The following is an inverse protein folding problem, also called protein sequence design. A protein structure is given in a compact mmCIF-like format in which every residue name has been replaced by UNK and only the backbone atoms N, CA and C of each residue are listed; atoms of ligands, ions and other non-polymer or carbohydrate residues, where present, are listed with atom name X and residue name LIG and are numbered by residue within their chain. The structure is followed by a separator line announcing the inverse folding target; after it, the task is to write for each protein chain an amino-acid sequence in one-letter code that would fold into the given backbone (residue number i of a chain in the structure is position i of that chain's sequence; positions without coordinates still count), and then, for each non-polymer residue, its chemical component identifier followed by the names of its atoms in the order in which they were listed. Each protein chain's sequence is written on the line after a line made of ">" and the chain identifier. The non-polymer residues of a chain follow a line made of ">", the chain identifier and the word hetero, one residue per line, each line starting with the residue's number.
data_IF_429847351991
#
_entry.id   IF_429847351991
#
_cell.length_a   1.000
_cell.length_b   1.000
_cell.length_c   1.000
_cell.angle_alpha   90.00
_cell.angle_beta   90.00
_cell.angle_gamma   90.00
#
_symmetry.space_group_name_H-M   'P 1'
#
loop_
_entity.id
_entity.type
_entity.pdbx_description
1 polymer ?
#
# COMPACT_ATOMS: atom_id res chain seq x y z
N UNK A 1 -5.37 12.09 -1.22
CA UNK A 1 -5.40 13.78 -1.09
C UNK A 1 -6.07 13.91 0.09
N UNK A 2 -7.29 13.07 0.42
CA UNK A 2 -8.21 13.95 1.42
C UNK A 2 -7.66 13.26 2.86
N UNK A 3 -6.92 12.60 2.89
CA UNK A 3 -5.93 11.68 4.67
C UNK A 3 -5.19 12.73 5.02
N UNK A 4 -5.03 13.83 5.76
CA UNK A 4 -4.18 14.97 6.01
C UNK A 4 -2.48 14.00 6.56
N UNK A 5 -3.25 12.54 7.27
CA UNK A 5 -1.85 11.65 7.88
C UNK A 5 -0.91 11.44 6.90
N UNK A 6 -1.44 11.37 5.50
CA UNK A 6 -0.75 11.15 4.31
C UNK A 6 0.23 11.98 3.52
N UNK A 7 1.20 11.88 3.62
CA UNK A 7 1.92 13.12 2.88
C UNK A 7 2.43 12.85 1.53
N UNK A 8 2.81 11.20 1.20
CA UNK A 8 3.42 11.04 -0.06
C UNK A 8 2.96 9.70 -0.31
N UNK A 9 2.73 9.51 -1.74
CA UNK A 9 2.39 8.27 -1.90
C UNK A 9 3.07 8.02 -3.34
N UNK A 10 3.50 6.26 -3.33
CA UNK A 10 4.52 5.79 -4.28
C UNK A 10 3.77 5.24 -5.03
N UNK A 11 3.38 5.26 -6.50
CA UNK A 11 2.54 4.04 -7.03
C UNK A 11 3.40 2.99 -7.88
N UNK A 12 3.72 1.89 -7.54
CA UNK A 12 4.27 0.58 -8.09
C UNK A 12 3.31 0.20 -8.97
N UNK A 13 3.37 0.39 -10.73
CA UNK A 13 1.91 -0.18 -11.45
C UNK A 13 3.38 -1.35 -12.66
N UNK A 14 2.71 -1.55 -13.43
CA UNK A 14 2.85 -2.32 -14.53
C UNK A 14 3.49 -1.54 -15.49
N UNK A 15 5.01 -1.34 -16.46
CA UNK A 15 5.59 -0.29 -16.97
C UNK A 15 4.76 0.51 -18.03
N UNK A 16 3.86 -0.61 -18.90
CA UNK A 16 3.29 -0.03 -19.66
C UNK A 16 1.83 1.32 -19.66
N UNK A 17 1.79 1.17 -17.83
CA UNK A 17 0.77 2.45 -17.20
C UNK A 17 1.03 3.61 -17.36
N UNK A 18 2.37 3.65 -16.53
CA UNK A 18 3.02 4.33 -15.51
C UNK A 18 2.70 6.19 -16.43
N UNK A 19 2.99 6.21 -17.78
CA UNK A 19 2.17 7.17 -18.94
C UNK A 19 1.05 7.62 -18.50
N UNK A 20 0.14 6.45 -18.29
CA UNK A 20 -1.56 6.75 -18.42
C UNK A 20 -1.50 7.29 -17.03
N UNK A 21 -0.65 6.44 -15.82
CA UNK A 21 -1.05 6.86 -14.29
C UNK A 21 -0.32 8.67 -14.24
N UNK A 22 0.29 9.13 -14.96
CA UNK A 22 1.09 10.06 -14.76
C UNK A 22 0.22 11.34 -15.11
N UNK A 23 -0.83 10.77 -16.35
CA UNK A 23 -1.66 11.55 -16.70
C UNK A 23 -3.37 11.76 -15.89
N UNK A 24 -3.33 10.85 -15.42
CA UNK A 24 -4.23 10.29 -14.32
C UNK A 24 -4.35 11.19 -13.21
N UNK A 25 -2.90 11.29 -12.37
CA UNK A 25 -2.30 12.05 -11.26
C UNK A 25 -2.94 12.90 -11.57
N UNK A 26 -2.01 13.98 -12.79
CA UNK A 26 -2.06 15.42 -13.30
C UNK A 26 -3.52 15.63 -13.27
N UNK A 27 -4.71 15.00 -14.10
CA UNK A 27 -5.89 15.17 -14.47
C UNK A 27 -6.59 15.39 -13.40
N UNK A 28 -6.46 14.83 -12.58
CA UNK A 28 -7.15 14.67 -11.06
C UNK A 28 -6.35 15.97 -9.91
N UNK A 29 -5.62 16.21 -10.50
CA UNK A 29 -4.82 17.17 -8.93
C UNK A 29 -4.28 16.32 -7.92
N UNK A 30 -4.07 14.74 -7.80
CA UNK A 30 -3.62 14.20 -6.91
C UNK A 30 -1.81 14.42 -6.66
N UNK A 31 -1.95 15.52 -6.04
CA UNK A 31 -0.56 16.00 -5.39
C UNK A 31 0.09 15.84 -4.66
N UNK A 32 -0.20 14.54 -3.89
CA UNK A 32 0.51 13.64 -2.97
C UNK A 32 1.15 12.50 -3.63
N UNK A 33 0.94 12.32 -5.02
CA UNK A 33 1.64 11.45 -5.58
C UNK A 33 2.94 11.73 -6.36
N UNK A 34 3.90 11.34 -5.05
CA UNK A 34 5.31 11.82 -5.70
C UNK A 34 6.51 11.00 -6.39
N UNK A 35 5.87 9.46 -6.54
CA UNK A 35 6.40 8.52 -7.46
C UNK A 35 5.82 7.87 -8.29
N UNK A 36 5.88 7.82 -9.21
CA UNK A 36 5.38 6.29 -10.03
C UNK A 36 6.19 5.69 -11.11
N UNK A 37 6.15 4.23 -10.63
CA UNK A 37 7.80 3.27 -10.75
C UNK A 37 6.81 2.09 -11.39
N UNK A 38 7.84 1.68 -12.37
CA UNK A 38 7.74 0.44 -12.51
C UNK A 38 7.76 -1.13 -11.21
N UNK A 39 6.20 -1.33 -11.19
CA UNK A 39 6.51 -2.92 -10.23
C UNK A 39 8.17 -4.12 -10.89
N UNK A 40 7.67 -4.88 -10.00
CA UNK A 40 8.54 -5.83 -10.45
C UNK A 40 8.02 -7.50 -10.83
N UNK A 41 8.11 -8.14 -10.81
CA UNK A 41 7.73 -9.59 -11.44
C UNK A 41 6.94 -10.44 -10.81
N UNK A 42 6.91 -9.80 -9.46
CA UNK A 42 5.94 -10.82 -8.45
C UNK A 42 5.47 -9.20 -7.87
N UNK A 43 4.35 -9.71 -6.65
CA UNK A 43 3.93 -8.51 -6.09
C UNK A 43 4.79 -7.73 -5.06
N UNK A 44 5.57 -9.09 -4.20
CA UNK A 44 6.88 -8.93 -3.31
C UNK A 44 7.80 -8.01 -3.91
N UNK A 45 8.24 -8.17 -5.17
CA UNK A 45 9.00 -7.45 -5.75
C UNK A 45 8.91 -5.82 -6.42
N UNK A 46 7.56 -5.52 -6.21
CA UNK A 46 6.88 -4.87 -6.25
C UNK A 46 6.80 -4.05 -5.02
N UNK A 47 6.58 -4.20 -3.93
CA UNK A 47 6.47 -3.70 -2.60
C UNK A 47 7.98 -3.06 -2.40
N UNK A 48 8.85 -3.98 -2.75
CA UNK A 48 10.65 -3.59 -2.28
C UNK A 48 10.90 -2.81 -2.63
N UNK A 49 10.32 -2.50 -4.01
CA UNK A 49 10.52 -1.40 -5.12
C UNK A 49 9.89 -0.41 -4.70
N UNK A 50 8.79 -0.12 -4.30
CA UNK A 50 8.46 0.67 -4.16
C UNK A 50 8.82 1.20 -3.07
N UNK A 51 9.39 0.41 -1.44
CA UNK A 51 9.99 0.93 -0.18
C UNK A 51 11.05 1.86 -0.60
N UNK A 52 12.18 1.26 -1.81
CA UNK A 52 13.37 1.82 -2.02
C UNK A 52 12.78 3.21 -2.47
N UNK A 53 11.95 3.20 -3.15
CA UNK A 53 11.81 4.59 -3.52
C UNK A 53 10.92 5.61 -2.33
N UNK A 54 10.51 4.82 -1.90
CA UNK A 54 9.61 5.65 -0.38
C UNK A 54 11.06 5.87 0.77
N UNK A 55 11.29 5.17 0.59
CA UNK A 55 12.93 5.93 1.52
C UNK A 55 13.70 7.36 1.19
N UNK A 56 13.81 6.99 -0.41
CA UNK A 56 14.59 8.49 -1.19
C UNK A 56 13.64 9.46 -0.16
N UNK A 57 11.93 9.40 -0.32
CA UNK A 57 11.61 10.83 -0.22
C UNK A 57 11.35 10.85 1.26
N UNK A 58 11.50 10.04 2.34
CA UNK A 58 11.24 9.87 3.59
C UNK A 58 12.16 10.99 4.58
N UNK A 59 12.30 11.47 5.20
CA UNK A 59 12.77 12.56 5.92
C UNK A 59 13.37 12.06 7.44
N UNK A 60 12.66 11.11 7.79
CA UNK A 60 13.18 10.22 8.76
C UNK A 60 12.58 8.73 8.90
N UNK A 61 14.12 7.80 9.89
CA UNK A 61 13.62 6.29 10.13
C UNK A 61 12.75 6.37 10.92
N UNK A 62 11.49 7.13 11.15
CA UNK A 62 10.86 7.11 12.26
C UNK A 62 9.10 7.26 10.96
N UNK A 63 9.36 7.72 9.55
CA UNK A 63 8.20 7.52 9.15
C UNK A 63 7.15 6.39 9.03
N UNK A 64 6.34 6.52 9.09
CA UNK A 64 5.42 4.86 9.02
C UNK A 64 5.03 4.88 7.52
N UNK A 65 4.94 3.36 6.87
CA UNK A 65 4.88 3.26 5.82
C UNK A 65 3.51 2.48 5.37
N UNK A 66 2.30 2.84 4.85
CA UNK A 66 1.64 1.68 4.73
C UNK A 66 1.95 1.39 3.26
N UNK A 67 1.12 -0.25 3.44
CA UNK A 67 0.96 -0.72 1.76
C UNK A 67 0.06 -1.18 1.78
N UNK A 68 -0.61 -0.45 0.61
CA UNK A 68 -1.93 -1.09 -0.11
C UNK A 68 -2.02 -1.60 -1.16
N UNK A 69 -2.83 -2.75 -1.79
CA UNK A 69 -3.11 -3.22 -3.11
C UNK A 69 -4.30 -2.53 -3.95
N UNK A 70 -3.54 -1.73 -4.70
CA UNK A 70 -4.36 -0.89 -6.09
C UNK A 70 -5.76 -1.60 -6.23
N UNK A 71 -5.73 -3.08 -6.84
CA UNK A 71 -6.76 -3.76 -6.45
C UNK A 71 -8.23 -3.79 -5.77
N UNK A 72 -7.58 -2.86 -4.52
CA UNK A 72 -8.85 -2.74 -3.48
C UNK A 72 -9.21 -1.42 -2.67
N UNK A 73 -10.15 -0.89 -4.29
CA UNK A 73 -10.40 0.81 -3.94
C UNK A 73 -10.97 0.72 -2.69
N UNK A 74 -12.23 0.39 -2.21
CA UNK A 74 -12.62 0.94 -1.22
C UNK A 74 -11.85 0.98 0.15
N UNK A 75 -11.34 2.10 0.24
CA UNK A 75 -10.26 3.02 1.12
C UNK A 75 -10.93 3.89 1.78
N UNK A 76 -11.34 4.29 3.12
CA UNK A 76 -11.48 5.23 3.90
C UNK A 76 -10.73 6.14 4.53
N UNK A 77 -11.02 7.29 4.88
CA UNK A 77 -9.74 7.74 5.85
C UNK A 77 -9.96 7.24 7.49
N UNK A 78 -10.64 6.97 7.76
CA UNK A 78 -11.30 6.03 9.10
C UNK A 78 -9.67 4.85 9.21
N UNK A 79 -10.22 3.79 8.23
CA UNK A 79 -9.05 2.64 8.35
C UNK A 79 -7.74 3.01 7.67
N UNK A 80 -7.26 4.31 7.52
CA UNK A 80 -5.70 4.85 6.95
C UNK A 80 -5.17 4.99 8.51
N UNK A 81 -6.09 6.09 9.27
CA UNK A 81 -5.92 6.59 10.48
C UNK A 81 -5.71 5.69 11.76
N UNK A 82 -6.72 4.66 12.15
CA UNK A 82 -7.00 3.45 12.55
C UNK A 82 -5.38 2.36 12.05
N UNK A 83 -5.33 2.45 11.12
CA UNK A 83 -3.42 1.66 10.88
C UNK A 83 -2.26 2.61 11.35
N UNK A 84 -2.80 3.46 11.50
CA UNK A 84 -1.24 4.28 11.86
C UNK A 84 -1.39 4.73 13.17
N UNK A 85 -2.41 5.00 14.19
CA UNK A 85 -2.22 4.74 15.83
C UNK A 85 -2.54 3.21 15.92
N UNK A 86 -2.46 2.49 15.17
CA UNK A 86 -1.97 0.94 15.66
C UNK A 86 -1.09 1.07 15.32
N UNK A 87 0.08 1.04 14.53
CA UNK A 87 1.75 0.99 13.96
C UNK A 87 2.31 1.69 15.13
N UNK A 88 1.60 3.36 15.60
CA UNK A 88 2.20 4.36 16.97
C UNK A 88 2.66 3.38 17.97
N UNK A 89 1.11 2.50 18.55
CA UNK A 89 1.04 1.86 19.51
C UNK A 89 1.95 0.91 19.74
N UNK A 90 1.87 -0.04 18.31
CA UNK A 90 2.44 -1.72 18.61
C UNK A 90 3.36 -1.88 17.73
N UNK A 91 3.72 -0.95 16.61
CA UNK A 91 5.12 -1.22 16.07
C UNK A 91 4.20 -1.93 14.68
N UNK A 92 3.38 -2.10 14.25
CA UNK A 92 2.79 -2.84 13.20
C UNK A 92 1.58 -3.03 13.35
N UNK A 93 0.24 -2.86 11.78
CA UNK A 93 -0.57 -2.92 12.04
C UNK A 93 -1.22 -4.25 10.81
N UNK A 94 -1.55 -4.47 10.69
CA UNK A 94 -2.65 -5.61 9.86
C UNK A 94 -4.16 -5.27 9.42
N UNK A 95 -4.35 -4.75 8.45
CA UNK A 95 -6.16 -5.24 8.42
C UNK A 95 -6.45 -6.30 7.62
N UNK A 96 -7.41 -6.59 8.89
CA UNK A 96 -8.27 -7.75 8.58
C UNK A 96 -9.55 -8.13 8.74
N UNK A 97 -9.96 -8.91 8.07
CA UNK A 97 -11.50 -9.27 8.27
C UNK A 97 -11.79 -10.25 9.36
N UNK A 98 -13.13 -10.71 10.39
CA UNK A 98 -13.02 -11.26 10.82
C UNK A 98 -13.53 -12.78 10.18
N UNK A 99 -13.22 -13.91 9.95
CA UNK A 99 -13.43 -14.83 9.67
C UNK A 99 -14.79 -15.85 9.61
N UNK A 100 -15.59 -15.29 8.96
CA UNK A 100 -16.92 -15.88 8.79
C UNK A 100 -17.07 -17.70 8.43
N UNK A 101 -16.53 -18.18 7.61
CA UNK A 101 -16.49 -19.78 7.11
C UNK A 101 -15.37 -20.27 8.17
N UNK A 102 -15.55 -21.62 8.15
CA UNK A 102 -14.87 -22.64 8.97
C UNK A 102 -13.41 -22.61 8.25
N UNK A 103 -12.38 -22.53 8.63
CA UNK A 103 -10.93 -22.47 8.31
C UNK A 103 -10.32 -24.40 8.81
N UNK A 104 -9.97 -24.40 7.81
CA UNK A 104 -9.24 -26.19 8.14
C UNK A 104 -8.15 -25.96 7.93
N UNK A 105 -7.18 -26.26 8.91
CA UNK A 105 -5.16 -26.56 8.50
C UNK A 105 -4.95 -27.79 8.36
N UNK A 106 -4.47 -27.66 7.15
CA UNK A 106 -3.79 -29.37 6.64
C UNK A 106 -2.38 -29.04 6.90
N UNK A 107 -2.30 -30.12 7.29
CA UNK A 107 -0.54 -30.00 7.56
C UNK A 107 0.30 -31.07 6.09
N UNK A 108 -0.86 -31.68 5.62
CA UNK A 108 -0.65 -32.56 4.58
C UNK A 108 -0.94 -31.85 3.59
N UNK A 109 -0.31 -32.29 1.93
CA UNK A 109 -1.08 -31.60 1.14
C UNK A 109 -2.18 -32.50 0.30
N UNK A 110 -2.47 -33.56 0.69
CA UNK A 110 -3.18 -34.42 0.86
C UNK A 110 -5.02 -33.70 0.67
N UNK A 111 -5.68 -34.01 -0.30
CA UNK A 111 -7.16 -33.79 -0.61
C UNK A 111 -7.83 -34.05 1.02
N UNK A 112 -8.48 -33.52 1.64
CA UNK A 112 -9.45 -33.66 2.49
C UNK A 112 -11.18 -33.73 1.35
#
# INVERSE_FOLDING_TARGET
>A
NNTKQIEAIVIACVNTHIEYLKNLVKDYNIFKVKSIIAGGRTGQESIIKALEEAKKISESNKDIVLIHDGVRPIIDSKLIIDNIECVEKYGTSITCLKQRETTIISKSHENV
#
